data_IF_678839541166
#
_entry.id   IF_678839541166
#
_cell.length_a   1.000
_cell.length_b   1.000
_cell.length_c   1.000
_cell.angle_alpha   90.00
_cell.angle_beta   90.00
_cell.angle_gamma   90.00
#
_symmetry.space_group_name_H-M   'P 1'
#
loop_
_entity.id
_entity.type
_entity.pdbx_description
1 polymer ?
#
# COMPACT_ATOMS: atom_id res chain seq x y z
N UNK A 1 -17.80 26.92 -21.55
CA UNK A 1 -17.01 27.79 -22.30
C UNK A 1 -15.79 28.06 -21.89
N UNK A 2 -14.84 27.26 -21.48
CA UNK A 2 -13.52 27.97 -21.08
C UNK A 2 -12.29 27.29 -21.57
N UNK A 3 -12.24 27.07 -22.93
CA UNK A 3 -10.99 26.95 -23.07
C UNK A 3 -9.90 27.67 -23.05
N UNK A 4 -9.32 27.93 -21.90
CA UNK A 4 -8.05 28.74 -21.80
C UNK A 4 -6.78 27.88 -22.65
N UNK A 5 -6.38 28.24 -23.46
CA UNK A 5 -4.99 27.63 -24.15
C UNK A 5 -3.82 27.28 -23.41
N UNK A 6 -3.60 25.96 -22.58
CA UNK A 6 -2.41 26.24 -21.76
C UNK A 6 -1.42 26.64 -22.96
N UNK A 7 -1.17 27.90 -22.82
CA UNK A 7 0.69 28.07 -23.29
C UNK A 7 1.48 28.24 -22.23
N UNK A 8 1.15 28.27 -20.96
CA UNK A 8 2.39 27.75 -19.88
C UNK A 8 2.12 26.15 -19.64
N UNK A 9 3.24 26.28 -19.24
CA UNK A 9 3.85 24.98 -18.70
C UNK A 9 3.17 24.55 -17.36
N UNK A 10 2.20 23.36 -17.58
CA UNK A 10 1.43 22.91 -16.30
C UNK A 10 2.72 23.09 -14.80
N UNK A 11 2.75 23.29 -13.89
CA UNK A 11 3.04 23.15 -12.74
C UNK A 11 3.28 22.12 -11.94
N UNK A 12 3.45 20.90 -11.53
CA UNK A 12 2.66 19.84 -10.85
C UNK A 12 4.19 19.67 -9.33
N UNK A 13 3.05 19.73 -8.49
CA UNK A 13 3.59 19.32 -7.27
C UNK A 13 3.51 18.04 -7.14
N UNK A 14 4.60 17.27 -6.85
CA UNK A 14 4.45 15.59 -6.16
C UNK A 14 4.36 15.37 -4.68
N UNK A 15 3.72 14.62 -3.97
CA UNK A 15 3.28 14.79 -2.86
C UNK A 15 3.52 13.12 -2.59
N UNK A 16 4.54 12.79 -1.65
CA UNK A 16 4.48 10.77 -1.66
C UNK A 16 5.77 10.31 -0.71
N UNK A 17 5.87 9.14 -0.48
CA UNK A 17 6.92 8.53 0.76
C UNK A 17 7.01 7.68 0.23
N UNK A 18 6.89 6.37 0.02
CA UNK A 18 7.73 4.72 0.10
C UNK A 18 7.35 4.71 -0.96
N UNK A 19 8.03 3.34 -1.61
CA UNK A 19 8.63 2.76 -2.54
C UNK A 19 7.10 2.21 -4.07
N UNK A 20 6.09 2.78 -3.36
CA UNK A 20 5.01 2.51 -3.69
C UNK A 20 4.67 3.67 -4.69
N UNK A 21 5.19 5.12 -4.25
CA UNK A 21 4.90 6.38 -5.08
C UNK A 21 6.13 6.48 -6.14
N UNK A 22 6.94 6.16 -5.72
CA UNK A 22 8.43 5.98 -7.19
C UNK A 22 8.13 6.05 -8.03
N UNK A 23 7.60 5.26 -8.33
CA UNK A 23 6.56 5.08 -10.21
C UNK A 23 6.14 5.83 -10.85
N UNK A 24 5.24 6.81 -9.83
CA UNK A 24 4.24 7.72 -10.43
C UNK A 24 5.12 8.88 -10.68
N UNK A 25 6.33 9.28 -9.61
CA UNK A 25 6.89 10.16 -9.78
C UNK A 25 8.18 10.03 -11.10
N UNK A 26 8.78 9.00 -11.27
CA UNK A 26 8.99 8.63 -12.11
C UNK A 26 8.55 8.75 -13.29
N UNK A 27 7.47 8.70 -13.99
CA UNK A 27 6.44 8.67 -14.78
C UNK A 27 6.19 9.84 -15.50
N UNK A 28 5.85 11.04 -13.64
CA UNK A 28 5.50 12.25 -14.38
C UNK A 28 6.83 13.13 -14.90
N UNK A 29 8.02 12.82 -14.35
CA UNK A 29 9.61 13.08 -14.54
C UNK A 29 9.83 12.75 -15.91
N UNK A 30 9.84 11.91 -16.61
CA UNK A 30 10.02 11.49 -18.10
C UNK A 30 8.92 11.13 -18.56
N UNK A 31 7.68 12.15 -18.62
CA UNK A 31 6.35 11.88 -19.70
C UNK A 31 6.89 14.05 -19.99
N UNK A 32 7.52 14.52 -19.13
CA UNK A 32 7.72 16.36 -18.77
C UNK A 32 7.87 16.52 -20.11
N UNK A 33 8.99 16.08 -20.76
CA UNK A 33 9.33 16.47 -22.51
C UNK A 33 8.80 16.74 -23.23
N UNK A 34 7.55 15.71 -23.56
CA UNK A 34 6.36 15.08 -24.17
C UNK A 34 5.01 16.06 -24.23
N UNK A 35 4.81 16.05 -22.47
CA UNK A 35 2.97 16.85 -22.21
C UNK A 35 3.16 18.18 -22.01
N UNK A 36 4.87 18.68 -22.12
CA UNK A 36 4.86 20.55 -21.45
C UNK A 36 4.51 20.67 -19.90
N UNK A 37 4.34 19.73 -19.36
CA UNK A 37 4.49 20.42 -18.18
C UNK A 37 5.25 20.15 -16.97
N UNK A 38 5.34 20.68 -15.81
CA UNK A 38 7.29 20.43 -14.78
C UNK A 38 6.85 19.70 -13.78
N UNK A 39 7.45 18.78 -13.04
CA UNK A 39 7.61 18.60 -11.34
C UNK A 39 8.38 19.76 -11.33
N UNK A 40 7.91 20.92 -10.52
CA UNK A 40 8.15 22.07 -9.51
C UNK A 40 9.26 21.36 -8.55
N UNK A 41 8.28 20.97 -7.68
CA UNK A 41 8.87 20.19 -6.23
C UNK A 41 8.28 19.08 -6.18
N UNK A 42 9.32 18.12 -4.98
CA UNK A 42 8.39 17.01 -4.48
C UNK A 42 8.53 17.34 -2.83
N UNK A 43 7.14 16.90 -2.36
CA UNK A 43 7.18 16.69 -0.70
C UNK A 43 6.72 15.44 -0.63
N UNK A 44 7.66 15.15 0.49
CA UNK A 44 7.81 13.74 1.35
C UNK A 44 8.02 14.02 2.68
N UNK A 45 7.72 12.62 3.68
CA UNK A 45 7.82 12.99 4.96
C UNK A 45 9.23 12.83 5.46
N UNK A 46 9.64 13.81 6.77
CA UNK A 46 10.99 13.75 7.08
C UNK A 46 11.30 12.43 7.30
N UNK A 47 12.86 12.56 7.24
CA UNK A 47 14.08 11.48 7.28
C UNK A 47 13.34 10.70 8.77
N UNK A 48 13.62 9.43 9.28
CA UNK A 48 12.84 8.76 10.33
C UNK A 48 14.08 7.80 10.60
N UNK A 49 14.47 7.61 12.35
CA UNK A 49 15.03 6.05 12.33
C UNK A 49 14.81 4.83 12.01
N UNK A 50 15.62 4.10 11.63
CA UNK A 50 15.40 3.01 10.96
C UNK A 50 16.27 2.08 10.86
N UNK A 51 15.72 0.59 10.63
CA UNK A 51 17.35 -0.51 11.07
C UNK A 51 17.45 -0.71 12.56
N UNK A 52 18.49 -1.72 13.06
CA UNK A 52 19.59 -1.92 13.80
C UNK A 52 20.24 -0.89 14.19
N UNK A 53 20.25 0.00 14.77
CA UNK A 53 20.93 1.14 14.95
C UNK A 53 20.46 2.58 14.82
N UNK A 54 19.27 2.73 14.72
CA UNK A 54 18.30 3.79 14.12
C UNK A 54 19.35 5.08 13.45
N UNK A 55 19.67 4.82 12.66
CA UNK A 55 20.33 5.51 11.43
C UNK A 55 18.85 6.09 11.08
N UNK A 56 19.53 8.05 10.50
CA UNK A 56 18.46 8.46 10.00
C UNK A 56 18.59 8.18 8.59
N UNK A 57 17.14 7.78 7.68
CA UNK A 57 17.22 6.81 6.62
C UNK A 57 16.03 7.60 5.96
N UNK A 58 16.53 8.65 4.76
CA UNK A 58 15.71 9.28 3.90
C UNK A 58 14.42 8.21 3.07
N UNK A 59 12.99 8.82 3.04
CA UNK A 59 11.87 8.07 2.26
C UNK A 59 12.96 7.81 0.54
N UNK A 60 11.90 6.29 0.42
CA UNK A 60 12.80 6.59 -1.31
C UNK A 60 12.32 7.65 -2.24
N UNK A 61 10.90 8.19 -1.79
CA UNK A 61 10.84 9.58 -2.40
C UNK A 61 11.61 10.95 -2.67
N UNK A 62 12.62 11.23 -1.59
CA UNK A 62 13.45 11.83 -1.29
C UNK A 62 14.76 11.46 -2.14
N UNK A 63 14.73 10.12 -1.84
CA UNK A 63 15.93 9.50 -2.68
C UNK A 63 16.10 9.95 -4.15
N UNK A 64 14.61 9.47 -5.06
CA UNK A 64 14.38 9.82 -6.32
C UNK A 64 14.51 11.38 -6.39
N UNK A 65 13.85 11.58 -5.62
CA UNK A 65 13.73 13.24 -6.22
C UNK A 65 15.38 13.84 -6.07
N UNK A 66 16.21 13.61 -5.00
CA UNK A 66 17.00 14.27 -5.17
C UNK A 66 18.13 13.76 -6.68
N UNK A 67 17.94 12.40 -7.05
CA UNK A 67 18.35 12.03 -8.12
C UNK A 67 17.96 12.69 -9.23
N UNK A 68 16.70 13.17 -9.65
CA UNK A 68 16.36 14.24 -10.46
C UNK A 68 16.42 15.33 -10.41
N UNK A 69 17.30 15.59 -9.06
CA UNK A 69 17.87 16.97 -8.68
C UNK A 69 16.53 18.34 -8.56
N UNK A 70 15.37 17.79 -8.27
CA UNK A 70 14.36 18.22 -7.59
C UNK A 70 13.86 18.66 -6.08
N UNK A 71 13.50 20.19 -5.85
CA UNK A 71 13.44 20.92 -4.70
C UNK A 71 12.42 19.71 -4.13
N UNK A 72 13.26 19.16 -2.40
CA UNK A 72 12.64 18.55 -1.48
C UNK A 72 11.81 19.55 -0.36
N UNK A 73 10.21 19.25 -0.09
CA UNK A 73 10.16 19.47 1.27
C UNK A 73 9.79 18.48 2.23
N UNK A 74 10.01 18.49 3.25
CA UNK A 74 9.56 18.08 3.99
C UNK A 74 9.10 18.26 5.49
N UNK A 75 7.61 18.53 5.02
CA UNK A 75 6.79 18.83 6.06
C UNK A 75 6.76 17.82 7.31
N UNK A 76 5.93 18.46 8.10
CA UNK A 76 5.90 17.80 10.06
C UNK A 76 4.03 17.27 9.58
N UNK A 77 3.54 18.71 9.16
CA UNK A 77 1.94 18.60 8.88
C UNK A 77 1.84 19.85 8.78
N UNK A 78 1.12 19.95 7.71
CA UNK A 78 0.32 21.24 7.39
C UNK A 78 -0.84 21.68 8.09
N UNK A 79 -1.10 21.08 9.52
CA UNK A 79 -2.27 21.65 9.96
C UNK A 79 -1.44 22.41 10.99
N UNK A 80 -0.34 22.14 11.25
CA UNK A 80 0.66 22.58 12.69
C UNK A 80 1.95 23.73 12.23
N UNK A 81 1.68 23.60 10.82
CA UNK A 81 3.09 24.10 10.54
C UNK A 81 2.43 25.67 8.95
N UNK A 82 2.24 26.52 9.48
CA UNK A 82 1.85 27.71 8.57
C UNK A 82 2.69 27.76 7.60
N UNK A 83 4.16 27.24 8.05
CA UNK A 83 4.69 27.72 6.94
C UNK A 83 5.22 26.88 5.88
N UNK A 84 4.97 25.70 6.01
CA UNK A 84 4.93 24.33 5.11
C UNK A 84 3.90 24.92 3.70
N UNK A 85 2.72 25.52 4.51
CA UNK A 85 1.38 26.07 3.58
C UNK A 85 1.68 26.92 2.47
N UNK A 86 2.64 28.13 3.25
CA UNK A 86 3.21 29.17 2.44
C UNK A 86 4.30 28.75 1.31
N UNK A 87 5.10 27.46 1.72
CA UNK A 87 5.85 27.16 1.07
C UNK A 87 5.61 26.59 -0.40
N UNK A 88 3.98 25.96 -0.29
CA UNK A 88 2.91 25.92 -1.52
C UNK A 88 2.55 26.51 -2.16
N UNK A 89 2.30 27.63 -1.90
CA UNK A 89 1.73 28.51 -2.28
C UNK A 89 3.18 29.18 -3.19
N UNK A 90 4.16 29.68 -2.18
CA UNK A 90 5.77 29.96 -3.37
C UNK A 90 5.42 29.38 -4.61
N UNK A 91 5.12 28.02 -4.65
CA UNK A 91 5.58 27.04 -5.33
C UNK A 91 4.69 27.29 -6.76
N UNK A 92 3.37 27.79 -6.64
CA UNK A 92 1.87 28.44 -7.46
C UNK A 92 1.82 27.14 -7.92
N UNK A 93 1.79 25.68 -7.66
CA UNK A 93 1.75 24.26 -8.17
C UNK A 93 -0.02 24.27 -9.10
N UNK A 94 0.06 24.14 -10.43
CA UNK A 94 -1.15 24.04 -11.11
C UNK A 94 -1.94 23.04 -10.89
N UNK A 95 -1.37 21.71 -10.27
CA UNK A 95 -1.80 20.73 -10.08
C UNK A 95 -0.76 19.99 -8.59
N UNK A 96 -1.49 18.89 -7.83
CA UNK A 96 -0.82 18.37 -7.19
C UNK A 96 -0.90 17.16 -7.17
N UNK A 97 -0.19 16.03 -7.05
CA UNK A 97 -0.30 14.53 -7.74
C UNK A 97 0.07 13.76 -6.29
N UNK A 98 -0.67 13.18 -5.38
CA UNK A 98 -0.36 12.41 -4.28
C UNK A 98 -0.45 10.94 -4.71
N UNK A 99 0.71 10.43 -3.73
CA UNK A 99 0.79 8.48 -4.10
C UNK A 99 1.31 8.36 -2.55
N UNK A 100 0.71 7.71 -1.92
CA UNK A 100 1.10 6.83 -0.70
C UNK A 100 1.88 8.10 0.31
N UNK A 101 1.76 9.25 0.84
CA UNK A 101 1.87 10.67 1.51
C UNK A 101 1.87 10.32 2.96
N UNK A 102 0.72 10.04 3.38
CA UNK A 102 0.47 9.45 4.54
C UNK A 102 0.56 10.69 5.92
N UNK A 103 0.40 12.30 4.98
CA UNK A 103 0.06 13.51 5.48
C UNK A 103 -1.48 13.44 5.61
N UNK A 104 -2.30 14.13 6.02
CA UNK A 104 -3.57 14.61 5.81
C UNK A 104 -3.26 16.17 5.54
N UNK A 105 -4.11 16.49 4.18
CA UNK A 105 -4.07 17.49 3.38
C UNK A 105 -5.34 18.49 3.91
N UNK A 106 -5.02 19.25 4.50
CA UNK A 106 -6.30 20.58 5.17
C UNK A 106 -6.94 21.01 3.98
N UNK A 107 -8.39 21.57 3.95
CA UNK A 107 -8.72 22.40 2.77
C UNK A 107 -8.13 23.45 2.09
N UNK A 108 -7.41 24.31 3.00
CA UNK A 108 -6.67 25.08 2.50
C UNK A 108 -5.30 24.66 1.92
N UNK A 109 -4.61 23.12 1.59
CA UNK A 109 -3.73 22.89 0.65
C UNK A 109 -4.52 22.16 -0.54
N UNK A 110 -5.83 21.56 -0.26
CA UNK A 110 -6.21 21.11 -1.64
C UNK A 110 -6.85 22.28 -1.98
N UNK A 111 -7.29 23.13 -2.08
CA UNK A 111 -7.72 24.50 -2.70
C UNK A 111 -6.61 25.48 -3.37
N UNK A 112 -5.40 25.07 -3.06
CA UNK A 112 -3.67 25.90 -3.84
C UNK A 112 -4.00 25.62 -5.35
N UNK A 113 -3.96 24.49 -5.81
CA UNK A 113 -4.10 23.89 -7.12
C UNK A 113 -4.81 24.33 -7.84
N UNK A 114 -5.02 25.25 -9.30
CA UNK A 114 -6.44 25.13 -9.74
C UNK A 114 -7.04 23.69 -10.67
N UNK A 115 -6.06 23.05 -10.57
CA UNK A 115 -6.51 21.74 -11.09
C UNK A 115 -6.49 20.98 -10.27
N UNK A 116 -6.69 21.03 -8.91
CA UNK A 116 -7.11 20.15 -7.68
C UNK A 116 -5.87 19.05 -7.59
N UNK A 117 -6.22 18.32 -6.57
CA UNK A 117 -4.94 17.40 -5.69
C UNK A 117 -5.59 16.21 -6.06
N UNK A 118 -5.06 15.47 -7.63
CA UNK A 118 -5.12 14.08 -7.84
C UNK A 118 -4.25 12.74 -6.77
N UNK A 119 -4.93 12.16 -6.72
CA UNK A 119 -4.32 10.79 -5.94
C UNK A 119 -4.47 9.61 -6.26
N UNK A 120 -2.93 8.88 -6.67
CA UNK A 120 -3.31 7.38 -6.85
C UNK A 120 -3.72 6.28 -5.82
N UNK A 121 -4.74 5.86 -5.83
CA UNK A 121 -5.26 4.99 -5.15
C UNK A 121 -5.47 3.70 -5.33
N UNK A 122 -4.92 2.86 -4.45
CA UNK A 122 -4.62 1.20 -5.06
C UNK A 122 -5.74 0.58 -4.56
N UNK A 123 -6.71 0.86 -4.80
CA UNK A 123 -8.00 -0.01 -4.96
C UNK A 123 -8.80 0.54 -5.95
N UNK A 124 -10.08 -0.40 -6.54
CA UNK A 124 -11.49 0.25 -7.01
C UNK A 124 -12.16 0.69 -5.96
N UNK A 125 -12.02 2.01 -6.71
CA UNK A 125 -13.36 3.08 -5.65
C UNK A 125 -14.72 3.06 -6.13
N UNK A 126 -15.70 2.67 -5.57
CA UNK A 126 -16.03 3.18 -4.28
C UNK A 126 -15.51 2.36 -2.75
N UNK A 127 -14.76 0.87 -3.57
CA UNK A 127 -14.32 0.15 -2.36
C UNK A 127 -12.72 -0.06 -1.64
N UNK A 128 -12.91 -0.39 -0.58
CA UNK A 128 -11.34 0.03 0.35
C UNK A 128 -10.88 1.41 0.43
N UNK A 129 -11.62 2.33 0.45
CA UNK A 129 -10.94 3.70 1.02
C UNK A 129 -10.37 3.26 2.03
N UNK A 130 -9.04 4.20 2.16
CA UNK A 130 -7.97 4.53 3.31
C UNK A 130 -7.04 3.82 3.14
N UNK A 131 -6.08 3.31 3.97
CA UNK A 131 -4.64 3.34 3.96
C UNK A 131 -3.79 1.82 3.89
N UNK A 132 -4.94 0.78 3.66
CA UNK A 132 -4.49 -0.50 3.52
C UNK A 132 -5.15 -1.21 2.59
N UNK A 133 -5.70 -0.98 1.13
CA UNK A 133 -6.71 -1.39 0.35
C UNK A 133 -5.93 -2.57 -0.30
N UNK A 134 -4.66 -2.75 -0.71
CA UNK A 134 -3.68 -3.75 -1.45
C UNK A 134 -4.24 -5.10 -0.34
N UNK A 135 -3.43 -4.69 1.03
CA UNK A 135 -3.55 -5.72 2.31
C UNK A 135 -5.07 -6.15 2.59
N UNK A 136 -6.05 -5.61 2.22
CA UNK A 136 -7.28 -5.76 2.81
C UNK A 136 -7.75 -6.55 1.43
N UNK A 137 -7.77 -6.44 0.52
CA UNK A 137 -8.24 -7.14 -1.20
C UNK A 137 -7.93 -8.25 -1.22
N UNK A 138 -6.43 -8.97 -0.72
CA UNK A 138 -5.43 -9.81 -0.45
C UNK A 138 -6.64 -10.74 1.07
N UNK A 139 -6.93 -10.12 2.07
CA UNK A 139 -7.00 -10.26 2.91
C UNK A 139 -8.70 -11.00 2.91
N UNK A 140 -9.50 -10.38 2.55
CA UNK A 140 -10.60 -10.86 1.70
C UNK A 140 -10.99 -11.70 0.49
N UNK A 141 -9.82 -11.94 0.23
CA UNK A 141 -9.81 -13.14 -0.65
C UNK A 141 -9.92 -12.86 -2.34
N UNK A 142 -10.00 -11.52 -2.87
CA UNK A 142 -10.62 -10.93 -4.13
C UNK A 142 -10.04 -11.42 -5.23
N UNK A 143 -10.39 -12.46 -6.21
CA UNK A 143 -10.11 -12.21 -7.50
C UNK A 143 -9.12 -11.28 -8.70
N UNK A 144 -10.19 -9.98 -8.42
CA UNK A 144 -9.22 -8.73 -8.41
C UNK A 144 -9.06 -7.38 -7.86
N UNK A 145 -8.14 -6.46 -7.93
CA UNK A 145 -8.16 -5.12 -7.77
C UNK A 145 -8.13 -4.69 -8.42
N UNK A 146 -7.72 -2.91 -8.13
CA UNK A 146 -7.31 -2.17 -9.28
C UNK A 146 -6.72 -0.93 -8.63
N UNK A 147 -6.44 0.31 -9.71
CA UNK A 147 -5.84 1.76 -9.10
C UNK A 147 -7.00 2.06 -9.68
N UNK A 148 -7.53 3.26 -9.15
CA UNK A 148 -8.14 4.48 -9.37
C UNK A 148 -7.33 5.85 -8.87
N UNK A 149 -7.54 6.69 -10.19
CA UNK A 149 -6.77 8.19 -10.20
C UNK A 149 -8.02 8.95 -9.92
N UNK A 150 -7.96 9.93 -8.47
CA UNK A 150 -9.02 10.37 -7.86
C UNK A 150 -8.76 12.07 -7.57
N UNK A 151 -9.67 12.67 -7.80
CA UNK A 151 -10.34 14.03 -6.82
C UNK A 151 -9.73 13.87 -5.62
N UNK A 152 -9.47 14.37 -4.89
CA UNK A 152 -9.14 14.45 -3.12
C UNK A 152 -10.25 15.68 -3.06
N UNK A 153 -10.63 14.76 -2.01
CA UNK A 153 -11.91 16.35 -1.14
C UNK A 153 -10.91 15.80 0.28
N UNK A 154 -12.01 16.42 1.21
CA UNK A 154 -11.69 16.39 2.88
C UNK A 154 -11.95 15.28 3.37
N UNK A 155 -12.57 14.54 2.66
CA UNK A 155 -13.07 12.91 3.15
C UNK A 155 -12.24 12.13 3.12
N UNK A 156 -11.91 10.91 3.20
CA UNK A 156 -11.22 9.76 3.33
C UNK A 156 -11.48 8.84 1.92
N UNK A 157 -10.75 9.19 0.85
CA UNK A 157 -10.62 8.97 -0.31
C UNK A 157 -12.01 8.75 -0.75
N UNK A 158 -13.00 9.95 -0.47
CA UNK A 158 -14.25 9.90 -1.02
C UNK A 158 -14.49 10.99 -2.09
N UNK A 159 -13.74 11.68 -2.93
CA UNK A 159 -13.52 12.50 -3.85
C UNK A 159 -13.90 11.83 -5.32
N UNK A 160 -14.18 12.61 -6.27
CA UNK A 160 -14.54 11.57 -7.37
C UNK A 160 -13.59 11.30 -8.66
N UNK A 161 -14.27 9.90 -8.95
CA UNK A 161 -12.90 9.23 -9.53
C UNK A 161 -12.63 10.06 -10.84
N UNK A 162 -11.59 10.24 -11.67
CA UNK A 162 -10.91 10.53 -13.20
C UNK A 162 -10.94 9.18 -13.95
N UNK A 163 -10.30 8.27 -13.72
CA UNK A 163 -10.39 6.89 -13.95
C UNK A 163 -9.83 5.66 -13.52
N UNK A 164 -10.05 4.32 -13.75
CA UNK A 164 -9.68 3.02 -13.22
C UNK A 164 -9.33 2.12 -13.67
N UNK A 165 -8.54 1.45 -13.81
CA UNK A 165 -7.52 0.21 -14.07
C UNK A 165 -7.63 -1.24 -13.06
N UNK A 166 -7.95 -1.82 -13.76
CA UNK A 166 -8.28 -3.39 -13.16
C UNK A 166 -7.01 -4.11 -13.32
N UNK A 167 -6.15 -4.78 -11.82
CA UNK A 167 -5.56 -5.43 -11.63
C UNK A 167 -6.00 -7.10 -11.06
N UNK A 168 -5.43 -8.20 -11.72
CA UNK A 168 -5.83 -9.58 -11.05
C UNK A 168 -5.05 -9.60 -9.99
N UNK A 169 -5.46 -10.37 -8.66
CA UNK A 169 -4.87 -10.76 -7.63
C UNK A 169 -4.54 -12.01 -7.59
N UNK A 170 -2.88 -12.69 -8.09
CA UNK A 170 -2.94 -13.98 -8.58
C UNK A 170 -2.73 -14.47 -6.96
N UNK A 171 -2.19 -15.98 -7.21
CA UNK A 171 -3.00 -16.59 -6.05
C UNK A 171 -1.53 -16.76 -5.47
N UNK A 172 -0.42 -16.09 -5.41
CA UNK A 172 1.02 -16.69 -4.25
C UNK A 172 1.30 -14.71 -4.22
N UNK A 173 0.13 -13.74 -4.50
CA UNK A 173 0.37 -12.29 -4.45
C UNK A 173 0.77 -12.11 -2.92
N UNK A 174 1.63 -11.20 -2.21
CA UNK A 174 1.75 -10.82 -1.59
C UNK A 174 1.41 -9.36 -1.72
N UNK A 175 1.35 -8.85 -0.55
CA UNK A 175 1.09 -7.41 -0.48
C UNK A 175 2.27 -6.74 -1.12
N UNK A 176 3.67 -6.84 -1.11
CA UNK A 176 4.97 -6.50 -1.83
C UNK A 176 4.54 -6.91 -3.33
N UNK A 177 4.62 -8.23 -3.84
CA UNK A 177 4.42 -8.21 -5.09
C UNK A 177 3.00 -7.70 -5.71
N UNK A 178 1.94 -7.26 -5.28
CA UNK A 178 0.65 -6.89 -5.82
C UNK A 178 0.85 -5.16 -5.37
N UNK A 179 1.44 -4.87 -4.60
CA UNK A 179 2.09 -3.47 -4.85
C UNK A 179 2.43 -2.85 -5.72
N UNK A 180 3.90 -3.61 -6.34
CA UNK A 180 4.77 -3.24 -6.90
C UNK A 180 3.74 -2.89 -8.38
N UNK A 181 2.77 -3.90 -8.66
CA UNK A 181 1.93 -4.02 -9.89
C UNK A 181 1.10 -2.89 -9.90
N UNK A 182 0.50 -2.47 -8.74
CA UNK A 182 -0.22 -1.51 -8.59
C UNK A 182 0.30 -0.03 -8.57
N UNK A 183 1.79 0.14 -7.80
CA UNK A 183 2.00 1.05 -8.20
C UNK A 183 2.69 1.10 -9.76
N UNK A 184 3.30 0.29 -10.56
CA UNK A 184 3.18 0.54 -12.10
C UNK A 184 2.48 0.79 -12.68
N UNK A 185 1.06 0.40 -12.98
CA UNK A 185 -0.20 0.30 -13.56
C UNK A 185 -0.98 1.89 -13.45
N UNK A 186 -0.59 1.87 -11.83
CA UNK A 186 -1.15 3.92 -11.58
C UNK A 186 -0.21 4.37 -12.00
N UNK A 187 1.07 4.95 -12.02
CA UNK A 187 1.65 5.21 -12.67
C UNK A 187 1.73 5.48 -14.34
N UNK A 188 1.42 4.17 -15.48
CA UNK A 188 0.75 4.77 -16.24
C UNK A 188 -0.35 5.10 -16.54
N UNK A 189 -1.57 5.00 -16.11
CA UNK A 189 -2.49 5.60 -15.64
C UNK A 189 -2.68 6.82 -15.26
N UNK A 190 -1.62 7.19 -14.23
CA UNK A 190 -1.48 8.75 -13.46
C UNK A 190 -1.27 9.40 -14.94
N UNK A 191 -0.29 9.00 -15.68
CA UNK A 191 0.31 10.10 -16.69
C UNK A 191 -1.00 10.47 -18.24
N UNK A 192 -1.66 9.20 -18.16
CA UNK A 192 -2.56 9.27 -19.21
C UNK A 192 -3.52 10.33 -18.39
N UNK A 193 -4.53 10.10 -17.17
CA UNK A 193 -5.64 10.72 -16.65
C UNK A 193 -5.02 12.32 -17.12
N UNK A 194 -3.63 12.37 -16.57
CA UNK A 194 -3.59 14.10 -16.45
C UNK A 194 -3.39 14.68 -18.03
N UNK A 195 -2.91 14.05 -19.41
CA UNK A 195 -3.35 14.49 -20.34
C UNK A 195 -4.58 14.82 -20.53
N UNK A 196 -5.59 14.46 -20.26
CA UNK A 196 -6.99 14.20 -20.45
C UNK A 196 -7.64 15.53 -19.33
N UNK A 197 -7.31 14.80 -18.20
CA UNK A 197 -7.25 16.03 -17.41
C UNK A 197 -7.16 17.55 -17.32
N UNK A 198 -5.88 17.47 -17.68
CA UNK A 198 -5.17 19.43 -17.77
C UNK A 198 -5.81 20.08 -19.25
N UNK A 199 -6.46 19.14 -20.07
CA UNK A 199 -6.59 19.70 -21.54
C UNK A 199 -8.39 19.22 -21.34
N UNK A 200 -9.08 19.53 -20.07
CA UNK A 200 -10.39 19.32 -19.81
C UNK A 200 -10.93 18.49 -20.59
N UNK A 201 -10.60 17.28 -21.13
CA UNK A 201 -11.03 16.25 -21.78
C UNK A 201 -11.91 15.22 -20.66
N UNK A 202 -11.28 14.73 -19.70
CA UNK A 202 -11.29 13.86 -18.57
C UNK A 202 -12.66 14.84 -17.86
N UNK A 203 -13.60 14.10 -17.39
CA UNK A 203 -14.86 14.20 -16.30
C UNK A 203 -14.76 13.41 -15.16
N UNK A 204 -14.81 14.17 -14.10
CA UNK A 204 -14.98 13.61 -12.86
C UNK A 204 -16.23 12.59 -12.84
N UNK A 205 -15.67 11.69 -12.01
CA UNK A 205 -17.11 10.63 -11.97
C UNK A 205 -17.50 10.52 -10.64
N UNK A 206 -18.70 10.90 -10.02
CA UNK A 206 -18.92 10.54 -8.58
C UNK A 206 -19.25 9.05 -8.24
N UNK A 207 -18.26 8.60 -7.20
CA UNK A 207 -18.20 7.23 -6.80
C UNK A 207 -19.45 6.77 -6.82
N UNK A 208 -20.94 7.18 -6.22
CA UNK A 208 -21.79 6.44 -6.67
C UNK A 208 -22.61 6.11 -7.39
N UNK A 209 -21.80 6.38 -9.03
CA UNK A 209 -21.96 6.34 -10.36
C UNK A 209 -20.96 4.93 -10.60
N UNK A 210 -20.39 4.49 -9.91
CA UNK A 210 -18.96 3.43 -9.98
C UNK A 210 -19.96 2.05 -9.83
N UNK A 211 -18.96 1.15 -10.18
CA UNK A 211 -19.67 -0.12 -9.43
C UNK A 211 -19.20 -0.80 -8.31
N UNK A 212 -19.79 -1.46 -7.21
CA UNK A 212 -19.15 -2.14 -6.40
C UNK A 212 -19.45 -1.13 -4.95
N UNK A 213 -19.86 -2.24 -3.53
CA UNK A 213 -20.27 -1.22 -2.32
C UNK A 213 -19.41 -0.20 -1.92
N UNK A 214 -19.25 0.95 -1.50
CA UNK A 214 -18.30 1.32 -0.88
C UNK A 214 -17.77 0.53 0.70
N UNK A 215 -16.61 0.84 0.56
CA UNK A 215 -16.33 0.07 1.88
C UNK A 215 -14.51 0.95 2.54
N UNK A 216 -14.23 0.56 3.63
CA UNK A 216 -13.36 1.34 4.23
C UNK A 216 -11.93 0.35 4.92
N UNK A 217 -10.34 0.47 4.43
CA UNK A 217 -10.12 -0.06 5.53
C UNK A 217 -8.70 0.24 6.22
N UNK A 218 -8.94 0.00 6.88
CA UNK A 218 -7.81 0.87 8.55
C UNK A 218 -6.38 0.70 7.93
N UNK A 219 -5.39 1.53 9.19
CA UNK A 219 -4.43 1.26 8.87
C UNK A 219 -3.74 -0.32 9.59
N UNK A 220 -2.80 -0.80 8.84
CA UNK A 220 -2.75 -1.96 9.34
C UNK A 220 -1.76 -1.94 10.64
N UNK A 221 -2.23 -2.60 11.78
CA UNK A 221 -1.07 -2.57 13.51
C UNK A 221 -0.40 -3.97 13.44
N UNK A 222 0.82 -3.95 14.19
CA UNK A 222 1.46 -4.71 14.50
C UNK A 222 1.02 -6.11 15.10
N UNK A 223 -0.24 -5.74 15.71
CA UNK A 223 -1.07 -7.06 16.20
C UNK A 223 -1.59 -7.79 15.57
N UNK A 224 -2.04 -6.56 14.46
CA UNK A 224 -2.91 -8.02 12.89
C UNK A 224 -2.28 -8.93 11.94
N UNK A 225 -1.17 -8.90 12.45
CA UNK A 225 -0.34 -9.87 12.26
C UNK A 225 -0.57 -11.15 13.63
N UNK A 226 -1.26 -11.31 14.64
CA UNK A 226 -1.39 -12.44 15.54
C UNK A 226 -2.37 -13.21 15.15
N UNK A 227 -2.08 -14.49 14.68
CA UNK A 227 -2.83 -15.27 14.37
C UNK A 227 -3.78 -15.93 15.35
N UNK A 228 -5.12 -15.80 14.69
CA UNK A 228 -6.70 -16.35 15.59
C UNK A 228 -6.81 -17.49 15.30
N UNK A 229 -6.33 -18.91 15.47
CA UNK A 229 -6.23 -20.43 15.19
C UNK A 229 -7.86 -20.29 15.20
N UNK A 230 -8.79 -19.71 15.31
CA UNK A 230 -10.10 -20.34 15.04
C UNK A 230 -10.85 -19.38 13.98
N UNK A 231 -9.76 -19.30 13.33
CA UNK A 231 -10.44 -18.80 11.84
C UNK A 231 -10.02 -19.94 10.80
N UNK A 232 -10.82 -19.85 9.87
CA UNK A 232 -10.61 -20.88 8.92
C UNK A 232 -8.95 -20.67 8.06
N UNK A 233 -8.85 -21.81 7.92
CA UNK A 233 -7.08 -21.70 7.45
C UNK A 233 -6.86 -21.21 5.99
N UNK A 234 -8.28 -20.83 5.19
CA UNK A 234 -8.14 -19.99 4.03
C UNK A 234 -8.03 -18.63 4.48
N UNK A 235 -8.37 -18.37 5.49
CA UNK A 235 -8.42 -17.11 6.50
C UNK A 235 -6.69 -16.73 6.77
N UNK A 236 -6.15 -17.60 7.86
CA UNK A 236 -4.70 -17.53 8.51
C UNK A 236 -4.09 -17.62 6.95
N UNK A 237 -4.15 -18.51 5.89
CA UNK A 237 -2.91 -18.18 4.46
C UNK A 237 -3.15 -17.32 4.14
N UNK A 238 -4.41 -16.26 4.11
CA UNK A 238 -4.62 -15.15 3.20
C UNK A 238 -3.52 -14.20 4.10
N UNK A 239 -4.22 -13.93 5.47
CA UNK A 239 -3.07 -13.17 6.44
C UNK A 239 -1.27 -13.08 6.12
N UNK A 240 -0.76 -14.85 5.83
CA UNK A 240 0.65 -15.06 5.63
C UNK A 240 0.82 -14.03 4.50
N UNK A 241 -0.23 -13.90 2.95
CA UNK A 241 0.27 -13.39 1.98
C UNK A 241 0.05 -11.64 2.11
N UNK A 242 -1.30 -11.18 2.95
CA UNK A 242 -1.44 -10.00 3.06
C UNK A 242 -0.75 -8.55 4.14
N UNK A 243 -0.27 -9.71 4.87
CA UNK A 243 0.54 -8.68 5.96
C UNK A 243 2.34 -9.09 5.78
N UNK A 244 2.96 -9.45 4.37
CA UNK A 244 3.79 -9.78 3.93
C UNK A 244 4.40 -8.42 3.26
N UNK A 245 5.55 -7.55 3.18
CA UNK A 245 6.82 -8.22 5.04
C UNK A 245 6.44 -7.77 5.87
N UNK A 246 5.46 -6.64 6.40
CA UNK A 246 4.75 -6.82 7.59
C UNK A 246 3.18 -6.29 7.30
N UNK A 247 2.68 -6.47 9.17
CA UNK A 247 3.54 -6.98 10.32
C UNK A 247 3.90 -8.59 10.44
N UNK A 248 3.68 -9.10 8.82
CA UNK A 248 3.85 -10.70 8.70
C UNK A 248 3.25 -11.19 10.10
N UNK A 249 2.45 -12.53 9.75
CA UNK A 249 1.55 -13.53 10.53
C UNK A 249 2.53 -14.16 11.29
N UNK A 250 2.03 -14.32 12.48
CA UNK A 250 2.93 -14.97 13.54
C UNK A 250 1.73 -15.17 14.24
N UNK A 251 2.21 -16.49 15.59
CA UNK A 251 1.97 -16.77 16.57
C UNK A 251 3.03 -16.38 17.79
N UNK A 252 3.02 -17.29 18.64
CA UNK A 252 3.93 -17.60 20.11
C UNK A 252 4.39 -19.36 19.80
N UNK A 253 4.88 -19.47 20.55
CA UNK A 253 5.63 -20.74 20.77
C UNK A 253 6.95 -21.15 21.59
N UNK A 254 6.61 -21.16 23.13
CA UNK A 254 7.66 -21.06 23.85
C UNK A 254 7.53 -20.25 24.46
N UNK A 255 6.63 -19.15 24.79
CA UNK A 255 6.14 -18.16 24.62
C UNK A 255 7.35 -17.21 23.93
N UNK A 256 7.56 -17.52 22.74
CA UNK A 256 8.79 -16.82 21.76
C UNK A 256 7.98 -16.40 20.41
N UNK A 257 7.76 -15.38 19.82
CA UNK A 257 7.28 -15.33 18.78
C UNK A 257 7.58 -16.00 17.54
N UNK A 258 6.94 -16.39 16.88
CA UNK A 258 7.23 -17.65 16.11
C UNK A 258 6.27 -17.18 14.84
N UNK A 259 7.35 -16.87 13.69
CA UNK A 259 6.51 -16.19 12.26
C UNK A 259 5.96 -16.86 11.15
N UNK A 260 4.89 -16.75 10.41
CA UNK A 260 4.34 -18.08 9.12
C UNK A 260 4.46 -17.28 8.23
N UNK A 261 5.42 -17.38 7.29
CA UNK A 261 5.60 -16.57 6.01
C UNK A 261 5.02 -17.17 5.31
N UNK A 262 5.04 -18.56 4.77
CA UNK A 262 3.90 -19.08 4.07
C UNK A 262 3.20 -20.27 4.12
N UNK A 263 2.41 -20.82 3.85
CA UNK A 263 1.28 -21.69 4.27
C UNK A 263 0.45 -22.41 3.02
N UNK A 264 0.25 -23.11 2.80
CA UNK A 264 -1.19 -23.98 2.28
C UNK A 264 -2.38 -24.58 2.87
N UNK A 265 -3.54 -23.97 2.56
CA UNK A 265 -4.52 -24.65 3.02
C UNK A 265 -4.59 -26.07 2.57
N UNK A 266 -4.70 -27.06 3.81
CA UNK A 266 -5.22 -28.93 3.56
C UNK A 266 -6.25 -28.80 3.81
N UNK A 267 -7.28 -30.03 3.28
CA UNK A 267 -8.42 -30.12 3.79
C UNK A 267 -8.29 -31.22 5.47
N UNK A 268 -9.18 -31.50 5.90
CA UNK A 268 -9.44 -32.27 7.23
C UNK A 268 -9.30 -31.53 8.26
N UNK A 269 -10.02 -31.83 9.51
CA UNK A 269 -10.20 -31.36 10.19
C UNK A 269 -8.98 -31.34 11.74
N UNK A 270 -8.69 -30.90 12.58
CA UNK A 270 -7.72 -30.76 13.51
C UNK A 270 -8.12 -29.73 14.81
N UNK A 271 -7.88 -29.99 15.89
CA UNK A 271 -7.99 -28.96 17.08
C UNK A 271 -7.23 -27.47 16.46
N UNK A 272 -8.26 -26.72 16.85
CA UNK A 272 -7.55 -25.07 16.56
C UNK A 272 -5.97 -25.15 17.34
N UNK A 273 -4.56 -24.59 16.54
CA UNK A 273 -4.01 -24.87 17.28
C UNK A 273 -2.93 -25.95 17.26
N UNK A 274 -3.54 -26.84 16.93
CA UNK A 274 -2.99 -27.93 17.51
C UNK A 274 -2.19 -28.53 16.04
N UNK A 275 -0.37 -28.31 16.62
CA UNK A 275 0.32 -29.09 15.10
C UNK A 275 1.15 -30.52 15.27
N UNK A 276 0.21 -30.98 13.96
CA UNK A 276 0.79 -32.35 13.59
C UNK A 276 1.27 -32.27 12.33
N UNK A 277 1.93 -33.54 12.37
CA UNK A 277 2.81 -34.09 11.14
C UNK A 277 2.44 -34.53 10.35
N UNK A 278 2.40 -34.48 8.89
CA UNK A 278 2.32 -34.78 7.65
C UNK A 278 3.40 -35.03 6.96
N UNK A 279 3.64 -36.09 5.98
CA UNK A 279 4.72 -36.27 4.97
C UNK A 279 4.88 -34.89 3.92
N UNK A 280 3.63 -33.94 4.32
CA UNK A 280 4.24 -32.76 3.42
C UNK A 280 4.79 -31.76 4.34
N UNK A 281 4.76 -32.06 6.00
CA UNK A 281 5.74 -31.07 6.64
C UNK A 281 4.51 -30.86 7.58
N UNK A 282 4.66 -29.71 8.88
CA UNK A 282 4.17 -29.66 10.06
C UNK A 282 2.53 -29.20 9.38
N UNK A 283 1.84 -29.32 9.74
CA UNK A 283 0.62 -29.05 9.92
C UNK A 283 -0.15 -28.29 11.09
N UNK A 284 -1.10 -27.19 11.11
CA UNK A 284 -1.79 -26.54 12.17
C UNK A 284 -3.46 -26.58 12.17
N UNK A 285 -4.04 -27.23 13.12
CA UNK A 285 -5.41 -26.94 13.18
C UNK A 285 -6.11 -25.73 12.82
N UNK A 286 -6.67 -25.38 12.12
CA UNK A 286 -7.89 -24.05 12.37
C UNK A 286 -9.30 -24.32 12.23
N UNK A 287 -9.66 -23.15 12.56
CA UNK A 287 -11.36 -23.47 13.11
C UNK A 287 -12.38 -23.93 11.74
N UNK A 288 -11.67 -23.99 11.11
CA UNK A 288 -12.01 -24.86 9.35
C UNK A 288 -10.39 -25.08 8.48
N UNK A 289 -10.38 -26.75 8.39
CA UNK A 289 -9.00 -26.81 7.64
C UNK A 289 -7.79 -26.96 8.55
N UNK A 290 -7.01 -27.04 7.97
CA UNK A 290 -5.49 -27.22 8.54
C UNK A 290 -4.62 -26.13 6.86
N UNK A 291 -3.92 -25.92 8.28
CA UNK A 291 -2.65 -25.07 8.01
C UNK A 291 -1.44 -25.89 7.24
N UNK A 292 -1.03 -26.00 6.35
CA UNK A 292 0.42 -26.46 6.19
C UNK A 292 1.37 -25.04 5.87
N UNK A 293 2.42 -26.15 7.30
CA UNK A 293 3.39 -24.34 7.38
C UNK A 293 4.70 -24.70 6.35
N UNK A 294 5.13 -23.93 5.30
CA UNK A 294 6.20 -24.18 4.37
C UNK A 294 7.26 -23.48 5.10
N UNK A 295 7.27 -21.86 5.26
CA UNK A 295 8.19 -21.12 5.52
C UNK A 295 8.32 -20.54 6.53
N UNK A 296 9.28 -20.66 7.72
CA UNK A 296 8.67 -20.25 8.96
C UNK A 296 10.06 -19.52 9.62
N UNK A 297 9.58 -18.95 10.78
CA UNK A 297 10.64 -17.78 11.29
C UNK A 297 11.10 -17.81 12.72
N UNK A 298 11.32 -18.58 13.55
CA UNK A 298 11.38 -18.85 14.74
C UNK A 298 12.39 -17.15 15.25
N UNK A 299 12.18 -16.83 16.62
CA UNK A 299 12.28 -15.92 16.77
C UNK A 299 13.93 -16.17 17.24
N UNK A 300 14.62 -14.52 16.48
CA UNK A 300 16.08 -14.27 16.31
C UNK A 300 16.63 -15.16 15.69
N UNK A 301 15.90 -16.35 14.26
CA UNK A 301 16.75 -17.08 13.21
C UNK A 301 16.24 -16.17 12.00
N UNK A 302 16.77 -16.92 10.78
CA UNK A 302 16.43 -16.60 9.21
C UNK A 302 15.13 -17.62 9.26
N UNK A 303 14.34 -16.93 8.03
CA UNK A 303 13.70 -17.71 7.18
C UNK A 303 13.73 -18.92 7.09
N UNK A 304 13.09 -20.34 7.55
CA UNK A 304 13.56 -21.37 7.35
C UNK A 304 12.37 -22.30 6.71
N UNK A 305 12.71 -23.39 5.96
CA UNK A 305 11.64 -24.61 5.58
C UNK A 305 11.18 -25.10 7.29
N UNK A 306 9.86 -25.40 6.76
CA UNK A 306 9.32 -25.80 8.50
C UNK A 306 9.65 -26.90 8.23
N UNK A 307 9.70 -28.20 7.57
CA UNK A 307 10.01 -29.78 7.58
C UNK A 307 11.16 -29.10 8.21
N UNK A 308 12.68 -28.64 7.73
CA UNK A 308 13.80 -28.43 8.43
C UNK A 308 13.93 -27.93 9.70
N UNK A 309 12.74 -26.79 10.19
CA UNK A 309 12.67 -26.54 11.44
C UNK A 309 12.25 -27.74 12.13
N UNK A 310 12.13 -28.68 11.61
CA UNK A 310 11.18 -30.04 13.18
C UNK A 310 12.53 -30.44 13.52
N UNK A 311 13.64 -30.52 12.60
CA UNK A 311 14.67 -31.56 12.92
C UNK A 311 15.79 -30.58 14.15
N UNK A 312 15.60 -29.65 14.43
CA UNK A 312 15.98 -29.04 14.94
C UNK A 312 14.87 -28.87 16.85
N UNK A 313 13.45 -29.11 16.23
CA UNK A 313 12.62 -28.92 17.32
C UNK A 313 11.33 -30.01 17.01
N UNK A 314 11.82 -31.48 17.32
CA UNK A 314 10.58 -32.16 17.43
C UNK A 314 9.40 -32.26 18.07
N UNK A 315 9.82 -31.50 19.50
CA UNK A 315 8.53 -30.94 20.23
C UNK A 315 8.14 -30.11 19.62
N UNK A 316 7.92 -29.42 18.79
CA UNK A 316 6.99 -28.52 17.82
C UNK A 316 5.74 -29.61 17.40
N UNK A 317 5.98 -30.67 17.25
CA UNK A 317 4.38 -31.48 16.72
C UNK A 317 4.24 -32.01 18.41
N UNK A 318 2.59 -31.86 18.52
CA UNK A 318 1.88 -31.93 19.55
C UNK A 318 1.91 -30.69 20.41
N UNK A 319 2.78 -29.51 20.11
CA UNK A 319 2.17 -28.47 20.54
C UNK A 319 0.90 -27.67 20.09
N UNK A 320 0.26 -27.04 21.33
CA UNK A 320 -0.87 -26.26 20.80
C UNK A 320 -0.80 -24.68 20.94
N UNK A 321 -0.86 -23.91 19.69
CA UNK A 321 -0.79 -22.56 19.37
C UNK A 321 -1.84 -21.79 19.62
N UNK A 322 -1.10 -20.47 20.55
CA UNK A 322 -0.09 -20.31 20.73
C UNK A 322 0.02 -20.90 22.34
N UNK A 323 1.45 -20.73 22.10
CA UNK A 323 1.77 -21.61 23.16
C UNK A 323 3.32 -21.10 23.92
#
# INVERSE_FOLDING_TARGET
MFVMMLNARARILFMGTPQFAIPSLRALVEAAPRTGWQVVAVATQPDRPAGRGRQMVSSPVKQMATAFGLPVLEPVSFRKDPSAVEALHRLAPDLIVVAAYGLILPAGVLEIPTFGCVNVHASLLPAYRGASPIAAAILDGLAQTGVTIMLMDEGLDTGPALRQAVQPIHPDDTTATLSERLAQQGAELLVETLVDWLQGVAAPIDQTLLPGEPSTCRQIQKEDGLIDWTKPAVYIERMTRAYTPWPTAYTFWKGEPFKILSAAVLDGESPPGLVERTPEGPTVGAGEGRLLLRTVQPAGKRPMDARSFLNGAPDFIGATLPS
#
